data_IF_585461921354
#
_entry.id   IF_585461921354
#
_cell.length_a   1.000
_cell.length_b   1.000
_cell.length_c   1.000
_cell.angle_alpha   90.00
_cell.angle_beta   90.00
_cell.angle_gamma   90.00
#
_symmetry.space_group_name_H-M   'P 1'
#
loop_
_entity.id
_entity.type
_entity.pdbx_description
1 polymer ?
#
# COMPACT_ATOMS: atom_id res chain seq x y z
N UNK A 1 3.27 -11.85 76.10
CA UNK A 1 2.59 -12.84 76.03
C UNK A 1 2.81 -13.98 75.07
N UNK A 2 4.18 -15.15 75.32
CA UNK A 2 4.22 -16.10 74.15
C UNK A 2 4.34 -16.12 72.87
N UNK A 3 5.58 -16.03 72.26
CA UNK A 3 5.99 -17.51 71.85
C UNK A 3 5.73 -18.09 70.90
N UNK A 4 6.86 -18.64 69.80
CA UNK A 4 7.51 -19.28 68.82
C UNK A 4 6.91 -21.11 69.78
N UNK A 5 6.70 -22.13 68.33
CA UNK A 5 7.01 -22.51 67.02
C UNK A 5 6.51 -23.71 66.78
N UNK A 6 6.64 -23.97 65.80
CA UNK A 6 6.59 -25.39 64.68
C UNK A 6 6.05 -26.87 64.89
N UNK A 7 5.55 -27.66 63.71
CA UNK A 7 5.45 -28.66 63.58
C UNK A 7 5.16 -29.16 62.02
N UNK A 8 6.01 -29.65 60.80
CA UNK A 8 5.96 -30.22 60.02
C UNK A 8 5.24 -31.59 60.21
N UNK A 9 4.28 -32.92 59.34
CA UNK A 9 5.08 -32.69 57.83
C UNK A 9 3.88 -33.74 57.07
N UNK A 10 4.25 -34.15 55.89
CA UNK A 10 4.09 -34.71 54.75
C UNK A 10 2.71 -35.38 54.45
N UNK A 11 1.79 -35.84 53.29
CA UNK A 11 2.46 -35.83 51.74
C UNK A 11 1.37 -36.31 51.41
N UNK A 12 1.47 -35.84 50.14
CA UNK A 12 0.19 -36.38 48.85
C UNK A 12 1.47 -36.68 47.49
N UNK A 13 1.85 -37.53 46.89
CA UNK A 13 2.20 -37.78 45.49
C UNK A 13 1.89 -39.73 45.01
N UNK A 14 1.62 -40.17 44.25
CA UNK A 14 0.70 -39.91 43.41
C UNK A 14 0.00 -41.70 43.37
N UNK A 15 -1.11 -42.33 43.16
CA UNK A 15 -1.24 -43.71 42.71
C UNK A 15 -2.14 -43.86 41.15
N UNK A 16 -1.33 -44.49 40.47
CA UNK A 16 -2.35 -44.87 38.61
C UNK A 16 -2.95 -45.82 38.53
N UNK A 17 -3.68 -45.31 37.41
CA UNK A 17 -5.44 -46.03 36.89
C UNK A 17 -4.93 -47.37 36.90
N UNK A 18 -5.35 -48.58 37.45
CA UNK A 18 -5.55 -49.90 36.51
C UNK A 18 -6.82 -50.80 36.01
N UNK A 19 -5.90 -51.44 35.01
CA UNK A 19 -6.21 -51.75 33.97
C UNK A 19 -7.73 -52.55 34.04
N UNK A 20 -8.57 -52.69 32.94
CA UNK A 20 -9.45 -53.88 32.50
C UNK A 20 -10.43 -53.89 32.23
N UNK A 21 -11.29 -53.51 31.36
CA UNK A 21 -12.25 -54.80 30.47
C UNK A 21 -12.60 -53.95 28.78
N UNK A 22 -12.20 -54.57 27.85
CA UNK A 22 -12.18 -55.40 26.77
C UNK A 22 -13.74 -55.02 25.96
N UNK A 23 -13.65 -53.66 24.94
CA UNK A 23 -14.76 -53.52 23.75
C UNK A 23 -15.27 -55.27 23.20
N UNK A 24 -16.27 -55.03 22.66
CA UNK A 24 -16.35 -55.47 20.98
C UNK A 24 -16.44 -54.20 20.12
N UNK A 25 -15.92 -54.13 19.04
CA UNK A 25 -15.55 -52.83 17.82
C UNK A 25 -16.92 -52.29 17.26
N UNK A 26 -17.30 -51.12 16.87
CA UNK A 26 -18.10 -50.48 16.62
C UNK A 26 -17.04 -48.74 16.44
N UNK A 27 -17.27 -48.71 15.17
CA UNK A 27 -15.69 -47.91 14.20
C UNK A 27 -16.85 -46.67 14.60
N UNK A 28 -16.47 -45.73 15.22
CA UNK A 28 -16.71 -43.93 14.80
C UNK A 28 -15.96 -43.75 13.72
N UNK A 29 -16.64 -43.57 12.77
CA UNK A 29 -16.37 -42.93 11.36
C UNK A 29 -16.09 -41.36 12.34
N UNK A 30 -14.67 -41.22 12.03
CA UNK A 30 -14.48 -39.70 12.52
C UNK A 30 -14.33 -39.03 11.42
N UNK A 31 -15.31 -37.97 11.88
CA UNK A 31 -15.60 -37.30 10.47
C UNK A 31 -14.25 -36.31 10.11
N UNK A 32 -14.05 -36.62 8.58
CA UNK A 32 -12.58 -36.36 8.04
C UNK A 32 -13.21 -34.35 8.09
N UNK A 33 -12.51 -34.13 8.52
CA UNK A 33 -12.54 -32.41 7.62
C UNK A 33 -11.99 -32.49 6.35
N UNK A 34 -13.58 -32.07 5.33
CA UNK A 34 -12.96 -32.23 4.01
C UNK A 34 -11.16 -31.17 4.00
N UNK A 35 -10.18 -31.10 2.83
CA UNK A 35 -9.73 -30.39 2.87
C UNK A 35 -10.05 -28.83 2.59
N UNK A 36 -9.89 -27.88 2.78
CA UNK A 36 -10.36 -26.71 2.52
C UNK A 36 -10.26 -26.47 0.94
N UNK A 37 -11.21 -26.03 0.29
CA UNK A 37 -11.43 -25.54 -0.98
C UNK A 37 -10.19 -24.61 -1.26
N UNK A 38 -9.27 -24.90 -2.09
CA UNK A 38 -8.32 -23.63 -2.49
C UNK A 38 -9.12 -22.80 -3.11
N UNK A 39 -9.71 -21.66 -2.91
CA UNK A 39 -9.99 -20.28 -3.48
C UNK A 39 -10.93 -19.74 -2.59
N UNK A 40 -11.22 -19.89 -1.81
CA UNK A 40 -12.00 -19.14 -1.00
C UNK A 40 -11.10 -17.62 -0.58
N UNK A 41 -11.49 -16.55 -1.69
CA UNK A 41 -11.11 -15.04 -1.25
C UNK A 41 -9.67 -14.64 -0.87
N UNK A 42 -8.99 -14.71 -2.02
CA UNK A 42 -7.97 -13.58 -2.68
C UNK A 42 -8.74 -13.44 -4.32
N UNK A 43 -8.59 -12.49 -4.51
CA UNK A 43 -8.56 -12.27 -6.32
C UNK A 43 -7.78 -12.62 -7.05
N UNK A 44 -8.64 -13.69 -7.98
CA UNK A 44 -7.17 -14.48 -8.57
C UNK A 44 -6.91 -13.48 -9.56
N UNK A 45 -5.51 -13.47 -9.02
CA UNK A 45 -4.58 -12.86 -10.54
C UNK A 45 -4.31 -13.72 -11.61
N UNK A 46 -5.05 -13.81 -12.46
CA UNK A 46 -5.08 -14.83 -13.51
C UNK A 46 -3.81 -14.13 -14.32
N UNK A 47 -2.48 -15.36 -14.25
CA UNK A 47 -1.31 -14.78 -14.75
C UNK A 47 -1.27 -14.80 -16.32
N UNK A 48 -2.46 -14.53 -17.03
CA UNK A 48 -2.27 -14.21 -18.55
C UNK A 48 -3.30 -12.68 -19.02
N UNK A 49 -3.23 -12.19 -17.77
CA UNK A 49 -4.30 -11.04 -17.99
C UNK A 49 -3.25 -10.28 -18.70
N UNK A 50 -2.94 -9.33 -19.51
CA UNK A 50 -2.96 -7.84 -20.11
C UNK A 50 -2.47 -7.26 -19.02
N UNK A 51 -0.92 -6.72 -18.35
CA UNK A 51 -0.70 -6.06 -17.96
C UNK A 51 -0.08 -4.82 -18.56
N UNK A 52 -0.39 -3.65 -17.92
CA UNK A 52 0.19 -2.66 -18.45
C UNK A 52 1.53 -1.87 -16.89
N UNK A 53 2.95 -1.83 -17.42
CA UNK A 53 3.41 -1.47 -16.35
C UNK A 53 3.90 0.43 -16.52
N UNK A 54 3.39 1.37 -15.41
CA UNK A 54 3.29 2.57 -15.22
C UNK A 54 4.09 3.08 -14.59
N UNK A 55 4.85 4.31 -14.57
CA UNK A 55 5.60 5.24 -13.82
C UNK A 55 4.87 6.59 -13.31
N UNK A 56 5.02 7.01 -12.02
CA UNK A 56 4.32 8.36 -12.30
C UNK A 56 6.02 8.66 -10.91
N UNK A 57 6.21 9.91 -11.84
CA UNK A 57 7.43 10.22 -11.25
C UNK A 57 7.02 11.45 -10.39
N UNK A 58 7.72 12.12 -9.31
CA UNK A 58 7.43 12.86 -8.32
C UNK A 58 7.11 14.56 -8.63
N UNK A 59 7.92 14.63 -9.81
CA UNK A 59 7.76 15.80 -10.87
C UNK A 59 6.47 15.84 -11.66
N UNK A 60 5.44 14.76 -11.74
CA UNK A 60 4.16 14.75 -12.31
C UNK A 60 3.14 15.00 -11.44
N UNK A 61 3.31 14.09 -10.30
CA UNK A 61 2.46 13.93 -8.96
C UNK A 61 2.24 14.56 -7.77
N UNK A 62 3.60 14.97 -7.65
CA UNK A 62 4.30 15.99 -6.21
C UNK A 62 3.67 17.23 -6.35
N UNK A 63 3.10 18.43 -5.60
CA UNK A 63 3.13 19.28 -5.74
C UNK A 63 4.50 20.19 -6.36
N UNK A 64 4.41 21.12 -6.38
CA UNK A 64 5.02 22.09 -7.26
C UNK A 64 5.97 22.30 -5.99
N UNK A 65 7.67 22.36 -6.32
CA UNK A 65 8.08 21.50 -7.78
C UNK A 65 8.64 20.30 -8.13
N UNK A 66 8.00 19.34 -7.01
CA UNK A 66 8.00 17.76 -7.54
C UNK A 66 9.28 17.46 -6.50
N UNK A 67 9.75 18.27 -5.33
CA UNK A 67 10.36 17.72 -4.07
C UNK A 67 10.20 18.12 -3.40
N UNK A 68 10.68 17.65 -1.68
CA UNK A 68 9.59 18.13 -0.47
C UNK A 68 10.71 18.19 0.02
N UNK A 69 10.96 19.03 0.85
CA UNK A 69 11.43 19.16 1.93
C UNK A 69 10.69 18.68 3.46
N UNK A 70 11.27 17.65 4.01
CA UNK A 70 10.44 17.31 5.59
C UNK A 70 11.45 18.14 6.50
N UNK A 71 10.50 18.60 7.53
CA UNK A 71 11.57 19.15 8.85
C UNK A 71 10.68 18.92 10.32
N UNK A 72 11.59 18.96 11.06
CA UNK A 72 11.10 18.56 12.50
C UNK A 72 9.71 19.15 12.79
N UNK A 73 9.53 20.39 12.38
CA UNK A 73 8.13 21.29 12.58
C UNK A 73 7.06 20.99 11.32
N UNK A 74 7.71 20.82 10.36
CA UNK A 74 6.42 19.77 9.13
C UNK A 74 7.49 18.91 8.62
N UNK A 75 6.83 17.60 9.57
CA UNK A 75 7.35 16.04 9.43
C UNK A 75 6.78 15.57 7.67
N UNK A 76 5.50 15.81 7.35
CA UNK A 76 4.72 15.33 6.23
C UNK A 76 5.33 15.97 5.43
N UNK A 77 5.03 15.14 3.86
CA UNK A 77 5.00 15.54 2.73
C UNK A 77 4.27 14.17 2.05
N UNK A 78 3.59 14.58 0.87
CA UNK A 78 2.99 13.34 -0.05
C UNK A 78 2.85 13.84 -0.90
N UNK A 79 2.03 12.85 -1.55
CA UNK A 79 1.94 12.91 -3.31
C UNK A 79 0.05 11.88 -3.22
N UNK A 80 -0.17 12.32 -4.20
CA UNK A 80 -1.99 12.15 -4.24
C UNK A 80 -2.10 11.34 -6.13
N UNK A 81 -2.42 10.45 -6.09
CA UNK A 81 -2.72 9.92 -7.29
C UNK A 81 -3.85 8.96 -7.40
N UNK A 82 -4.59 9.21 -8.52
CA UNK A 82 -5.99 8.11 -8.87
C UNK A 82 -5.49 7.10 -9.65
N UNK A 83 -6.73 6.24 -9.38
CA UNK A 83 -6.43 4.52 -10.34
C UNK A 83 -7.98 5.04 -11.51
N UNK A 84 -8.43 4.25 -12.27
CA UNK A 84 -9.18 4.26 -12.92
C UNK A 84 -10.21 2.72 -12.41
N UNK A 85 -11.35 3.13 -12.05
CA UNK A 85 -12.22 2.00 -11.86
C UNK A 85 -12.40 0.24 -12.36
N UNK A 86 -11.67 0.58 -13.71
CA UNK A 86 -12.00 -0.71 -14.70
C UNK A 86 -10.42 -1.45 -14.53
N UNK A 87 -9.63 -0.64 -13.59
CA UNK A 87 -8.03 -1.55 -13.19
C UNK A 87 -7.40 -1.67 -11.94
N UNK A 88 -7.18 -2.82 -11.37
CA UNK A 88 -6.29 -3.15 -10.38
C UNK A 88 -4.83 -2.82 -10.66
N UNK A 89 -3.88 -2.39 -9.36
CA UNK A 89 -2.89 -3.01 -9.45
C UNK A 89 -2.14 -4.40 -8.80
N UNK A 90 -1.51 -4.93 -9.38
CA UNK A 90 -1.37 -6.60 -8.88
C UNK A 90 0.34 -5.87 -8.17
N UNK A 91 0.92 -4.85 -8.57
CA UNK A 91 1.93 -4.36 -8.10
C UNK A 91 2.58 -3.61 -7.91
N UNK A 92 3.03 -2.46 -7.14
CA UNK A 92 3.56 -1.68 -6.40
C UNK A 92 4.96 -0.90 -5.97
N UNK A 93 5.90 -0.12 -6.18
CA UNK A 93 7.39 0.14 -6.14
C UNK A 93 7.08 1.23 -5.83
N UNK A 94 7.42 1.98 -4.48
CA UNK A 94 7.92 3.84 -3.97
C UNK A 94 9.28 2.92 -4.68
N UNK A 95 10.06 3.92 -5.25
CA UNK A 95 11.38 4.55 -5.43
C UNK A 95 11.77 5.57 -5.06
N UNK A 96 12.08 5.83 -3.82
CA UNK A 96 12.92 7.07 -3.32
C UNK A 96 14.03 7.53 -3.47
N UNK A 97 14.38 8.69 -4.11
CA UNK A 97 15.35 9.90 -3.74
C UNK A 97 15.83 10.49 -2.49
N UNK A 98 16.19 10.30 -1.43
CA UNK A 98 16.45 11.02 -0.50
C UNK A 98 17.67 11.57 0.11
N UNK A 99 17.80 12.60 0.68
CA UNK A 99 19.21 12.98 1.43
C UNK A 99 18.36 13.70 2.31
N UNK A 100 19.21 12.69 3.62
CA UNK A 100 19.13 12.95 4.86
C UNK A 100 19.96 14.39 5.60
N UNK A 101 19.65 14.79 6.79
CA UNK A 101 20.36 15.76 7.33
C UNK A 101 22.03 15.44 7.61
N UNK A 102 22.91 16.06 7.32
CA UNK A 102 24.19 15.57 8.43
C UNK A 102 24.54 15.33 10.21
N UNK A 103 23.59 16.14 10.59
CA UNK A 103 23.91 16.59 11.76
C UNK A 103 22.36 14.98 12.68
N UNK A 104 22.07 14.61 11.59
CA UNK A 104 21.01 13.19 12.35
C UNK A 104 21.44 12.11 13.08
N UNK A 105 20.78 11.65 13.85
CA UNK A 105 21.42 10.56 14.79
C UNK A 105 20.81 9.11 13.78
N UNK A 106 21.71 8.57 13.42
CA UNK A 106 21.78 7.00 13.13
C UNK A 106 20.48 6.00 13.58
N UNK A 107 20.09 5.59 13.02
CA UNK A 107 18.83 4.32 14.02
C UNK A 107 17.68 5.27 14.31
N UNK A 108 17.96 6.28 15.40
CA UNK A 108 16.96 6.58 15.51
C UNK A 108 16.04 7.68 14.40
N UNK A 109 16.79 8.44 13.64
CA UNK A 109 15.87 9.23 12.56
C UNK A 109 15.41 8.12 11.44
N UNK A 110 14.19 8.42 11.15
CA UNK A 110 13.62 7.37 10.15
C UNK A 110 12.16 8.19 9.46
N UNK A 111 12.56 7.52 7.89
CA UNK A 111 11.09 7.92 6.98
C UNK A 111 10.44 7.07 6.81
N UNK A 112 9.05 7.56 7.68
CA UNK A 112 7.75 6.41 7.47
C UNK A 112 7.28 6.64 6.25
N UNK A 113 6.82 5.55 5.58
CA UNK A 113 6.00 5.82 4.40
C UNK A 113 4.68 5.01 4.90
N UNK A 114 3.58 5.80 4.32
CA UNK A 114 2.08 5.52 4.28
C UNK A 114 1.79 5.59 3.30
N UNK A 115 0.62 4.52 3.13
CA UNK A 115 -0.65 4.43 2.14
C UNK A 115 -1.52 4.63 2.63
N UNK A 116 -2.61 5.54 2.28
CA UNK A 116 -3.57 5.82 2.75
C UNK A 116 -3.92 5.44 4.25
N UNK A 117 -2.72 6.43 4.95
CA UNK A 117 -2.88 5.97 6.53
C UNK A 117 -2.45 4.72 6.76
N UNK A 118 -1.85 3.73 5.93
CA UNK A 118 -1.50 2.28 6.40
C UNK A 118 -0.14 2.27 6.39
N UNK A 119 0.71 2.37 7.35
CA UNK A 119 2.05 2.19 7.27
C UNK A 119 2.82 1.12 6.30
N UNK A 120 3.38 1.29 5.52
CA UNK A 120 3.84 0.49 4.52
C UNK A 120 5.40 0.25 4.86
N UNK A 121 6.15 0.82 5.32
CA UNK A 121 7.19 0.57 5.29
C UNK A 121 8.12 1.95 6.55
N UNK A 122 9.46 1.57 6.69
CA UNK A 122 9.65 2.45 8.34
C UNK A 122 11.49 2.15 7.16
N UNK A 123 11.78 3.67 6.96
CA UNK A 123 13.90 3.62 6.52
C UNK A 123 14.25 4.10 7.61
N UNK A 124 14.92 3.24 8.18
CA UNK A 124 16.08 3.91 9.27
C UNK A 124 17.42 4.91 8.59
N UNK A 125 18.04 5.94 8.87
CA UNK A 125 18.46 6.50 8.69
C UNK A 125 20.26 6.02 9.09
N UNK A 126 20.89 5.55 8.24
CA UNK A 126 22.28 5.07 8.81
C UNK A 126 23.13 5.98 8.47
N UNK A 127 24.80 5.78 8.96
CA UNK A 127 25.46 6.42 9.07
C UNK A 127 26.22 7.17 7.93
N UNK A 128 26.50 6.11 7.01
CA UNK A 128 26.29 6.20 5.32
C UNK A 128 26.27 7.49 4.64
N UNK A 129 24.16 7.43 5.37
CA UNK A 129 23.25 8.31 4.24
C UNK A 129 23.72 9.87 4.62
N UNK A 130 24.19 9.96 5.68
CA UNK A 130 23.96 11.25 6.14
C UNK A 130 25.07 12.46 5.05
N UNK A 131 23.93 13.63 4.68
CA UNK A 131 24.18 14.48 4.12
C UNK A 131 24.57 14.02 2.55
N UNK A 132 24.16 12.09 2.31
CA UNK A 132 24.34 11.97 0.80
C UNK A 132 22.84 11.89 0.28
N UNK A 133 22.72 11.82 -1.03
CA UNK A 133 21.48 11.00 -2.01
C UNK A 133 21.57 9.86 -1.86
N UNK A 134 20.17 9.20 -1.47
CA UNK A 134 20.64 7.85 -0.79
C UNK A 134 18.89 7.56 -1.72
N UNK A 135 18.68 6.30 -2.36
CA UNK A 135 17.89 5.15 -2.88
C UNK A 135 17.48 4.65 -2.16
N UNK A 136 15.87 4.06 -2.19
CA UNK A 136 15.04 3.17 -1.13
C UNK A 136 13.92 2.85 -2.44
N UNK A 137 13.97 1.83 -2.00
CA UNK A 137 12.50 0.98 -2.55
C UNK A 137 11.79 0.12 -1.59
N UNK A 138 10.84 0.51 -1.37
CA UNK A 138 9.58 0.61 -0.66
C UNK A 138 8.17 0.20 -0.99
N UNK A 139 8.25 -1.47 -1.00
CA UNK A 139 7.32 -2.36 -1.33
C UNK A 139 5.76 -1.93 -1.21
N UNK A 140 5.05 -1.23 -2.45
CA UNK A 140 3.68 -0.78 -1.84
C UNK A 140 2.78 -1.91 -1.86
N UNK A 141 1.65 -2.24 -0.87
CA UNK A 141 1.16 -3.24 -0.98
C UNK A 141 -0.04 -2.67 -1.69
N UNK A 142 -0.63 -3.61 -2.71
CA UNK A 142 -1.82 -3.35 -3.57
C UNK A 142 -3.04 -3.20 -3.21
N UNK A 143 -3.25 -4.11 -1.74
CA UNK A 143 -4.54 -4.33 -1.27
C UNK A 143 -5.11 -2.72 -0.60
N UNK A 144 -3.77 -2.16 -0.52
CA UNK A 144 -4.55 -0.67 0.18
C UNK A 144 -4.59 0.01 -0.48
N UNK A 145 -4.44 0.08 -2.47
CA UNK A 145 -4.90 1.00 -3.15
C UNK A 145 -6.25 1.34 -3.91
N UNK A 146 -6.86 2.28 -3.20
CA UNK A 146 -8.26 2.51 -3.52
C UNK A 146 -7.84 3.27 -5.22
N UNK A 147 -9.37 3.91 -5.18
CA UNK A 147 -9.71 4.96 -6.69
C UNK A 147 -8.52 6.23 -6.80
N UNK A 148 -8.47 6.61 -5.03
CA UNK A 148 -7.91 7.85 -4.88
C UNK A 148 -6.91 7.45 -4.16
N UNK A 149 -5.76 7.66 -4.42
CA UNK A 149 -4.80 7.21 -3.03
C UNK A 149 -3.53 8.05 -2.19
N UNK A 150 -3.14 7.94 -1.42
CA UNK A 150 -2.34 9.31 -0.86
C UNK A 150 -1.09 8.53 -0.24
N UNK A 151 0.15 8.81 -0.40
CA UNK A 151 0.79 8.41 0.05
C UNK A 151 1.55 9.20 0.93
N UNK A 152 1.89 9.13 1.59
CA UNK A 152 2.33 10.00 3.28
C UNK A 152 3.88 9.62 3.73
N UNK A 153 4.57 10.62 3.24
CA UNK A 153 5.98 10.37 4.10
C UNK A 153 5.80 11.25 5.30
N UNK A 154 6.23 10.54 5.98
CA UNK A 154 6.91 11.18 8.01
C UNK A 154 7.97 10.98 8.29
N UNK A 155 8.68 12.43 8.18
CA UNK A 155 9.94 11.87 9.19
C UNK A 155 10.12 12.46 10.16
N UNK A 156 10.84 11.20 10.93
CA UNK A 156 10.76 11.15 12.65
C UNK A 156 12.48 11.57 12.65
N UNK A 157 12.67 12.72 13.06
CA UNK A 157 14.12 12.98 13.22
C UNK A 157 14.86 13.34 14.53
N UNK A 158 15.81 13.07 14.59
CA UNK A 158 16.57 13.60 16.09
C UNK A 158 17.96 13.84 15.69
N UNK A 159 18.71 14.86 16.11
CA UNK A 159 20.31 15.37 16.42
C UNK A 159 20.79 15.24 17.68
N UNK A 160 20.10 14.89 18.53
CA UNK A 160 20.86 15.06 20.25
C UNK A 160 19.71 13.91 20.60
N UNK A 161 20.53 13.03 21.85
CA UNK A 161 19.53 11.69 22.82
C UNK A 161 19.03 13.43 23.82
N UNK A 162 19.30 13.99 24.07
CA UNK A 162 18.64 15.08 24.98
C UNK A 162 18.25 16.42 24.85
N UNK A 163 16.90 16.92 25.50
CA UNK A 163 16.71 18.21 25.15
C UNK A 163 16.71 19.11 23.52
N UNK A 164 15.96 18.01 22.72
CA UNK A 164 16.12 18.49 21.32
C UNK A 164 14.75 19.90 21.02
N UNK A 165 15.50 21.08 20.20
CA UNK A 165 14.16 21.70 19.71
C UNK A 165 14.13 21.25 18.37
N UNK A 166 12.66 20.80 18.83
CA UNK A 166 11.99 20.76 16.78
C UNK A 166 12.25 22.03 15.89
N UNK A 167 12.29 22.80 16.36
CA UNK A 167 12.24 23.93 15.43
C UNK A 167 14.10 23.97 14.58
N UNK A 168 14.91 23.27 15.26
CA UNK A 168 15.91 23.32 14.68
C UNK A 168 15.91 23.20 13.04
N UNK A 169 16.92 23.85 12.60
CA UNK A 169 17.67 23.65 11.26
C UNK A 169 18.14 22.90 10.90
N UNK A 170 18.46 21.89 11.55
CA UNK A 170 19.46 20.76 11.71
C UNK A 170 18.49 19.19 11.58
N UNK A 171 16.95 19.83 11.48
CA UNK A 171 15.93 18.36 11.52
C UNK A 171 15.66 18.70 9.92
N UNK A 172 15.97 18.41 9.00
CA UNK A 172 15.41 17.89 7.77
C UNK A 172 16.19 16.79 7.12
N UNK A 173 15.17 16.83 6.11
CA UNK A 173 15.15 15.12 4.98
C UNK A 173 14.87 15.99 3.67
N UNK A 174 15.76 15.98 2.60
CA UNK A 174 14.99 16.53 1.55
C UNK A 174 14.69 14.87 0.55
N UNK A 175 13.42 15.16 0.14
CA UNK A 175 12.81 14.27 -1.07
C UNK A 175 13.05 14.74 -2.51
N UNK A 176 13.89 14.05 -2.96
CA UNK A 176 14.21 14.41 -4.55
C UNK A 176 12.90 13.93 -5.45
N UNK A 177 12.96 14.88 -6.35
CA UNK A 177 11.79 14.83 -7.26
C UNK A 177 12.34 13.66 -8.44
N UNK A 178 12.97 12.73 -8.45
CA UNK A 178 13.72 11.94 -9.18
C UNK A 178 12.63 10.65 -8.56
N UNK A 179 12.54 10.73 -7.40
CA UNK A 179 11.45 9.65 -7.04
C UNK A 179 10.25 9.24 -7.79
N UNK A 180 9.86 7.91 -7.99
CA UNK A 180 8.79 7.44 -8.50
C UNK A 180 7.85 6.14 -7.83
N UNK A 181 6.68 6.46 -8.21
CA UNK A 181 5.67 5.19 -7.75
C UNK A 181 5.76 4.41 -9.37
N UNK A 182 6.23 3.44 -9.13
CA UNK A 182 6.05 2.20 -10.17
C UNK A 182 4.47 1.18 -10.16
N UNK A 183 3.57 0.83 -11.16
CA UNK A 183 3.05 0.10 -10.88
C UNK A 183 2.81 -0.39 -11.91
N UNK A 184 2.24 -1.95 -11.82
CA UNK A 184 1.56 -2.55 -12.49
C UNK A 184 0.25 -2.78 -12.81
N UNK A 185 -0.46 -2.23 -13.84
CA UNK A 185 -1.88 -2.57 -13.92
C UNK A 185 -2.71 -3.74 -14.66
N UNK A 186 -3.55 -4.36 -14.40
CA UNK A 186 -4.21 -5.08 -15.02
C UNK A 186 -5.27 -5.09 -15.13
N UNK A 187 -6.18 -5.29 -15.93
CA UNK A 187 -7.83 -4.96 -15.95
C UNK A 187 -8.44 -5.58 -15.77
N UNK A 188 -9.67 -5.33 -15.24
CA UNK A 188 -10.67 -5.86 -14.85
C UNK A 188 -12.03 -6.25 -15.77
N UNK A 189 -12.26 -7.40 -16.31
CA UNK A 189 -12.94 -7.98 -16.96
C UNK A 189 -14.70 -7.54 -17.00
N UNK A 190 -14.76 -6.36 -17.43
CA UNK A 190 -16.29 -5.34 -17.44
C UNK A 190 -17.44 -6.33 -18.26
N UNK A 191 -18.36 -6.47 -17.23
CA UNK A 191 -19.64 -6.96 -18.16
C UNK A 191 -20.13 -5.36 -19.14
N UNK A 192 -20.72 -6.63 -20.26
CA UNK A 192 -21.19 -5.73 -21.39
C UNK A 192 -22.46 -4.84 -20.82
N UNK A 193 -22.15 -3.71 -20.05
CA UNK A 193 -23.57 -3.18 -19.52
C UNK A 193 -22.85 -1.80 -19.27
N UNK A 194 -23.83 -1.11 -20.39
CA UNK A 194 -23.96 0.49 -20.41
C UNK A 194 -24.23 1.45 -18.51
N UNK A 195 -25.22 0.68 -18.14
CA UNK A 195 -25.59 1.34 -16.76
C UNK A 195 -23.84 1.98 -15.94
N UNK A 196 -23.07 1.23 -15.58
CA UNK A 196 -21.57 1.82 -15.57
C UNK A 196 -21.24 3.14 -16.40
N UNK A 197 -21.98 3.11 -17.44
CA UNK A 197 -21.01 4.50 -18.21
C UNK A 197 -21.12 6.11 -16.93
N UNK A 198 -20.03 6.64 -17.52
CA UNK A 198 -18.80 6.37 -18.40
C UNK A 198 -17.82 5.66 -18.05
N UNK A 199 -17.52 4.93 -16.92
CA UNK A 199 -16.40 3.59 -16.57
C UNK A 199 -16.46 2.37 -18.20
N UNK A 200 -16.07 1.93 -18.84
CA UNK A 200 -14.56 2.21 -18.69
C UNK A 200 -13.94 3.65 -19.30
N UNK A 201 -14.60 4.39 -20.58
CA UNK A 201 -13.82 5.37 -21.30
C UNK A 201 -13.69 6.51 -20.49
N UNK A 202 -14.34 6.83 -19.47
CA UNK A 202 -13.70 8.03 -18.79
C UNK A 202 -13.86 7.61 -17.26
N UNK A 203 -12.40 7.88 -16.41
CA UNK A 203 -12.54 7.73 -14.57
C UNK A 203 -11.87 9.44 -14.33
N UNK A 204 -13.00 9.87 -13.77
CA UNK A 204 -12.42 11.27 -13.30
C UNK A 204 -11.19 11.27 -12.57
N UNK A 205 -10.66 10.02 -11.70
CA UNK A 205 -9.67 9.87 -11.27
C UNK A 205 -8.30 9.57 -11.68
N UNK A 206 -8.58 9.64 -13.04
CA UNK A 206 -7.46 9.67 -14.46
C UNK A 206 -7.06 10.83 -14.67
N UNK A 207 -5.82 11.45 -14.07
CA UNK A 207 -5.13 12.55 -14.34
C UNK A 207 -4.61 12.58 -15.63
N UNK A 208 -4.51 11.77 -16.57
CA UNK A 208 -3.86 11.72 -18.01
C UNK A 208 -5.05 12.20 -19.03
N UNK A 209 -4.11 12.79 -20.67
CA UNK A 209 -5.42 12.87 -21.41
C UNK A 209 -6.43 11.90 -21.53
N UNK A 210 -8.01 12.21 -21.66
CA UNK A 210 -8.65 11.41 -22.15
C UNK A 210 -8.52 11.70 -24.02
N UNK A 211 -8.03 9.91 -24.26
CA UNK A 211 -8.22 9.64 -25.85
C UNK A 211 -8.98 8.40 -26.07
N UNK A 212 -10.21 9.14 -26.52
CA UNK A 212 -11.00 8.11 -26.73
C UNK A 212 -11.42 7.78 -28.56
N UNK A 213 -11.20 6.90 -28.85
CA UNK A 213 -11.06 6.62 -30.23
C UNK A 213 -12.85 6.44 -31.14
N UNK A 214 -13.52 7.14 -31.58
CA UNK A 214 -14.23 6.95 -31.88
C UNK A 214 -14.35 5.84 -33.81
N UNK A 215 -15.22 4.59 -33.04
CA UNK A 215 -14.81 3.55 -34.06
C UNK A 215 -16.06 3.66 -35.11
N UNK A 216 -16.23 3.33 -36.42
CA UNK A 216 -16.72 2.88 -37.04
C UNK A 216 -16.91 2.03 -38.49
N UNK A 217 -17.82 0.93 -38.38
CA UNK A 217 -17.77 -0.09 -39.33
C UNK A 217 -17.57 0.31 -40.63
N UNK A 218 -17.65 1.48 -41.36
CA UNK A 218 -17.07 2.00 -42.36
C UNK A 218 -16.97 3.44 -42.31
N UNK A 219 -17.24 4.05 -43.46
CA UNK A 219 -16.96 5.43 -43.98
C UNK A 219 -18.08 6.04 -43.00
N UNK A 220 -18.14 7.30 -42.32
CA UNK A 220 -19.24 7.23 -41.50
C UNK A 220 -20.35 8.15 -42.01
N UNK A 221 -21.80 8.40 -41.88
CA UNK A 221 -22.78 9.20 -42.74
C UNK A 221 -23.00 10.40 -41.31
N UNK A 222 -23.90 11.09 -42.31
CA UNK A 222 -24.31 12.43 -41.38
C UNK A 222 -24.67 12.20 -40.21
N UNK A 223 -25.67 11.01 -39.84
CA UNK A 223 -25.81 10.72 -38.48
C UNK A 223 -25.08 10.29 -37.41
N UNK A 224 -24.32 9.50 -38.09
CA UNK A 224 -23.40 8.93 -37.41
C UNK A 224 -22.04 10.03 -36.92
N UNK A 225 -22.14 11.04 -37.65
CA UNK A 225 -21.10 12.01 -37.30
C UNK A 225 -21.53 13.09 -36.52
N UNK A 226 -22.46 13.14 -36.62
CA UNK A 226 -23.51 13.94 -35.13
C UNK A 226 -23.54 13.43 -34.11
N UNK A 227 -24.17 12.14 -34.21
CA UNK A 227 -24.13 10.90 -32.92
C UNK A 227 -22.67 11.32 -32.24
N UNK A 228 -21.44 10.77 -32.82
CA UNK A 228 -20.08 10.78 -32.61
C UNK A 228 -19.57 12.33 -32.08
N UNK A 229 -20.09 13.51 -32.56
CA UNK A 229 -19.75 14.85 -32.16
C UNK A 229 -20.56 14.93 -31.20
N UNK A 230 -22.02 14.65 -30.81
CA UNK A 230 -22.48 14.92 -29.11
C UNK A 230 -21.94 13.82 -28.18
N UNK A 231 -21.53 12.61 -28.53
CA UNK A 231 -20.70 12.14 -27.43
C UNK A 231 -19.05 12.73 -26.78
N UNK A 232 -18.64 13.00 -27.89
CA UNK A 232 -17.68 13.64 -27.79
C UNK A 232 -17.40 15.31 -27.15
N UNK A 233 -18.64 15.38 -27.26
CA UNK A 233 -18.97 17.25 -26.75
C UNK A 233 -19.20 16.56 -25.29
N UNK A 234 -19.90 15.37 -25.07
CA UNK A 234 -19.91 14.91 -23.66
C UNK A 234 -19.03 14.99 -23.07
N UNK A 235 -18.13 14.39 -23.29
CA UNK A 235 -16.45 13.55 -23.00
C UNK A 235 -15.88 14.76 -22.46
N UNK A 236 -16.02 15.44 -23.74
CA UNK A 236 -15.54 17.23 -23.81
C UNK A 236 -15.66 18.07 -22.19
N UNK A 237 -16.68 17.67 -21.95
CA UNK A 237 -16.82 18.54 -20.73
C UNK A 237 -16.56 18.57 -19.63
N UNK A 238 -16.33 17.05 -19.47
CA UNK A 238 -15.82 16.41 -17.96
C UNK A 238 -14.70 16.63 -17.54
#
# INVERSE_FOLDING_TARGET
VVTAATGQTENDVPNQPTTGNTLPADNPVVGQVMPGVPGASAPVVAENTPSRDVKLTFAQIAPPPGSMVLRGINPNGGIEFGMRSDEVVSKAMLNLEYTPSPSLLPVQSQLKVYLNDELMDVLPVTKEQLGKKTLAQVPINPLFITDFNRVRLEFVGHYRDVCENPASSTLWLDVGRNSSLQMTYQPLALKNDLSASPVPFFAPRDNRPLNLPMVFAGSPDVTEQLAASIVASWFGFR
#
